data_IF_784791981617
#
_entry.id   IF_784791981617
#
_cell.length_a   1.000
_cell.length_b   1.000
_cell.length_c   1.000
_cell.angle_alpha   90.00
_cell.angle_beta   90.00
_cell.angle_gamma   90.00
#
_symmetry.space_group_name_H-M   'P 1'
#
loop_
_entity.id
_entity.type
_entity.pdbx_description
1 polymer ?
#
# COMPACT_ATOMS: atom_id res chain seq x y z
N UNK A 1 29.37 -51.28 45.48
CA UNK A 1 28.44 -50.21 45.81
C UNK A 1 28.80 -48.66 44.81
N UNK A 2 27.99 -48.27 44.79
CA UNK A 2 26.92 -47.66 44.63
C UNK A 2 26.00 -47.41 43.27
N UNK A 3 25.35 -47.85 42.87
CA UNK A 3 23.81 -47.55 41.73
C UNK A 3 23.53 -46.33 42.16
N UNK A 4 23.69 -45.55 40.40
CA UNK A 4 22.10 -45.08 39.70
C UNK A 4 22.05 -44.90 38.39
N UNK A 5 21.68 -45.61 37.45
CA UNK A 5 21.57 -45.78 36.27
C UNK A 5 20.41 -44.72 35.75
N UNK A 6 20.64 -43.87 35.13
CA UNK A 6 19.93 -42.55 34.62
C UNK A 6 19.10 -43.06 33.30
N UNK A 7 17.87 -43.77 33.34
CA UNK A 7 17.04 -43.66 32.92
C UNK A 7 17.19 -43.40 30.92
N UNK A 8 16.87 -44.90 30.12
CA UNK A 8 16.81 -43.93 28.77
C UNK A 8 15.14 -44.10 28.45
N UNK A 9 14.65 -43.04 28.46
CA UNK A 9 13.54 -42.60 27.13
C UNK A 9 13.61 -42.65 26.02
N UNK A 10 13.63 -42.48 25.24
CA UNK A 10 13.11 -42.41 23.72
C UNK A 10 11.55 -41.95 23.57
N UNK A 11 11.62 -40.81 23.04
CA UNK A 11 10.70 -40.77 22.39
C UNK A 11 10.45 -39.67 20.70
N UNK A 12 10.77 -40.78 20.19
CA UNK A 12 10.49 -39.74 18.77
C UNK A 12 9.40 -39.31 18.20
N UNK A 13 8.73 -38.26 18.70
CA UNK A 13 7.75 -37.17 18.14
C UNK A 13 8.64 -36.48 16.51
N UNK A 14 8.51 -37.28 15.43
CA UNK A 14 8.18 -36.67 14.03
C UNK A 14 7.02 -35.82 14.13
N UNK A 15 6.80 -34.57 14.23
CA UNK A 15 6.14 -33.38 13.94
C UNK A 15 6.22 -33.72 12.14
N UNK A 16 5.31 -34.40 12.03
CA UNK A 16 5.25 -34.36 10.28
C UNK A 16 4.62 -32.72 9.92
N UNK A 17 5.31 -31.91 9.77
CA UNK A 17 4.95 -30.74 9.09
C UNK A 17 3.79 -30.90 8.15
N UNK A 18 2.22 -31.65 8.07
CA UNK A 18 1.51 -31.33 7.45
C UNK A 18 1.38 -29.86 6.41
N UNK A 19 1.29 -30.07 5.39
CA UNK A 19 1.88 -28.92 4.05
C UNK A 19 1.20 -27.37 4.02
N UNK A 20 1.54 -26.61 4.32
CA UNK A 20 1.15 -25.69 4.34
C UNK A 20 0.31 -25.68 2.71
N UNK A 21 -1.06 -25.90 2.83
CA UNK A 21 -1.71 -25.53 1.15
C UNK A 21 -0.92 -24.23 0.80
N UNK A 22 -0.32 -24.11 -0.30
CA UNK A 22 -0.05 -23.23 -0.98
C UNK A 22 -1.26 -22.52 -1.46
N UNK A 23 -1.83 -21.38 -0.16
CA UNK A 23 -3.03 -20.54 -1.43
C UNK A 23 -2.58 -20.46 -2.57
N UNK A 24 -3.41 -20.28 -3.81
CA UNK A 24 -2.54 -19.13 -4.84
C UNK A 24 -2.59 -17.91 -4.53
N UNK A 25 -1.23 -17.63 -4.23
CA UNK A 25 -0.92 -16.33 -4.65
C UNK A 25 -0.69 -15.64 -5.93
N UNK A 26 -2.64 -14.88 -5.61
CA UNK A 26 -2.54 -14.22 -7.14
C UNK A 26 -1.86 -12.91 -6.63
N UNK A 27 -0.63 -12.68 -7.74
CA UNK A 27 0.23 -11.64 -7.35
C UNK A 27 -0.77 -10.63 -8.54
N UNK A 28 -1.12 -10.24 -7.04
CA UNK A 28 -2.46 -8.50 -7.18
C UNK A 28 -0.89 -7.67 -8.24
N UNK A 29 -1.62 -7.60 -9.23
CA UNK A 29 -0.77 -6.60 -10.75
C UNK A 29 -0.65 -4.94 -9.42
N UNK A 30 0.39 -4.54 -9.39
CA UNK A 30 0.66 -2.97 -8.61
C UNK A 30 0.43 -2.42 -9.72
N UNK A 31 -0.25 -1.43 -9.06
CA UNK A 31 -0.31 0.27 -9.95
C UNK A 31 -0.45 1.31 -9.56
N UNK A 32 0.11 2.77 -9.75
CA UNK A 32 -0.03 3.40 -9.07
C UNK A 32 -1.45 4.55 -9.25
N UNK A 33 -1.54 4.57 -7.70
CA UNK A 33 -2.46 5.27 -7.42
C UNK A 33 -2.20 7.09 -6.92
N UNK A 34 -2.84 7.72 -7.88
CA UNK A 34 -2.87 9.15 -7.77
C UNK A 34 -4.30 9.33 -6.37
N UNK A 35 -3.46 10.65 -6.23
CA UNK A 35 -4.32 11.50 -5.43
C UNK A 35 -4.73 11.27 -4.13
N UNK A 36 -4.18 9.86 -3.52
CA UNK A 36 -4.57 9.39 -2.40
C UNK A 36 -3.50 9.57 -1.46
N UNK A 37 -2.11 9.88 -1.84
CA UNK A 37 -0.94 9.89 -0.64
C UNK A 37 -1.45 11.13 0.06
N UNK A 38 -1.27 10.79 1.26
CA UNK A 38 -1.19 11.79 2.56
C UNK A 38 0.02 12.67 2.25
N UNK A 39 0.43 13.64 3.07
CA UNK A 39 1.61 14.38 3.55
C UNK A 39 2.49 13.70 3.69
N UNK A 40 3.90 13.26 3.01
CA UNK A 40 4.97 12.84 3.07
C UNK A 40 4.99 11.24 2.97
N UNK A 41 4.13 11.27 2.48
CA UNK A 41 3.93 9.41 2.59
C UNK A 41 3.45 8.83 0.60
N UNK A 42 3.80 9.48 -0.24
CA UNK A 42 3.81 9.84 -1.84
C UNK A 42 4.82 8.81 -1.81
N UNK A 43 4.75 7.84 -3.30
CA UNK A 43 6.23 7.28 -4.15
C UNK A 43 7.19 8.57 -4.85
N UNK A 44 8.20 7.60 -5.25
CA UNK A 44 9.04 8.82 -6.36
C UNK A 44 8.27 8.79 -7.66
N UNK A 45 9.01 9.90 -8.26
CA UNK A 45 8.58 10.10 -9.63
C UNK A 45 7.04 11.03 -9.62
N UNK A 46 6.91 11.62 -9.43
CA UNK A 46 5.34 12.42 -9.06
C UNK A 46 5.13 12.59 -10.46
N UNK A 47 3.85 12.96 -10.94
CA UNK A 47 3.85 14.00 -12.44
C UNK A 47 3.15 15.32 -12.37
N UNK A 48 3.44 15.93 -11.19
CA UNK A 48 3.53 17.23 -10.52
C UNK A 48 4.88 18.16 -11.13
N UNK A 49 5.90 17.25 -11.14
CA UNK A 49 7.18 17.48 -10.67
C UNK A 49 7.82 18.34 -9.69
N UNK A 50 6.86 18.63 -8.80
CA UNK A 50 7.14 19.51 -7.54
C UNK A 50 8.53 18.85 -6.70
N UNK A 51 8.42 17.40 -6.64
CA UNK A 51 9.10 17.00 -6.24
C UNK A 51 9.86 15.35 -6.69
N UNK A 52 11.06 14.53 -6.12
CA UNK A 52 11.29 13.64 -7.20
C UNK A 52 11.55 12.27 -6.38
N UNK A 53 11.60 12.60 -4.59
CA UNK A 53 11.89 11.33 -4.24
C UNK A 53 10.42 10.87 -3.02
N UNK A 54 10.71 9.51 -2.67
CA UNK A 54 9.84 9.26 -2.15
C UNK A 54 9.68 10.04 -0.26
N UNK A 55 8.34 10.60 -0.34
CA UNK A 55 8.11 11.02 1.13
C UNK A 55 8.05 12.77 0.90
N UNK A 56 8.46 13.18 0.04
CA UNK A 56 8.20 14.53 -0.37
C UNK A 56 7.15 15.33 -0.27
N UNK A 57 6.15 15.07 -0.77
CA UNK A 57 4.78 15.28 -0.99
C UNK A 57 4.24 16.29 0.58
N UNK A 58 4.12 18.16 0.58
CA UNK A 58 4.12 18.47 1.73
C UNK A 58 2.48 18.97 2.06
N UNK A 59 1.86 18.58 0.96
CA UNK A 59 0.29 18.56 0.77
C UNK A 59 0.00 16.81 0.04
N UNK A 60 -1.46 16.41 1.37
CA UNK A 60 -2.30 15.67 1.11
C UNK A 60 -2.84 15.41 -0.65
N UNK A 61 -3.71 14.63 -1.01
CA UNK A 61 -4.31 14.24 -1.53
C UNK A 61 -3.81 14.62 -3.04
N UNK A 62 -2.78 15.46 -3.22
CA UNK A 62 -2.04 16.09 -4.83
C UNK A 62 -2.24 15.11 -5.91
N UNK A 63 -3.23 15.39 -6.99
CA UNK A 63 -3.26 14.48 -8.05
C UNK A 63 -2.25 14.34 -8.56
N UNK A 64 -0.91 14.69 -8.66
CA UNK A 64 0.51 14.37 -9.09
C UNK A 64 0.98 13.42 -8.23
N UNK A 65 0.43 13.59 -6.95
CA UNK A 65 1.33 12.72 -6.44
C UNK A 65 0.69 10.62 -5.83
N UNK A 66 1.62 9.73 -6.55
CA UNK A 66 0.91 8.35 -5.72
C UNK A 66 1.82 7.65 -4.75
N UNK A 67 0.69 6.41 -4.57
CA UNK A 67 0.89 5.21 -4.08
C UNK A 67 0.96 4.19 -4.79
N UNK A 68 1.90 3.21 -4.64
CA UNK A 68 2.03 1.90 -4.90
C UNK A 68 0.96 1.04 -4.58
N UNK A 69 -0.20 0.82 -4.93
CA UNK A 69 -0.87 -0.41 -4.64
C UNK A 69 -1.55 -1.70 -5.55
N UNK A 70 -2.20 -2.44 -5.21
CA UNK A 70 -2.68 -3.40 -5.82
C UNK A 70 -3.70 -2.98 -6.95
N UNK A 71 -3.89 -3.29 -7.61
CA UNK A 71 -5.27 -2.88 -8.77
C UNK A 71 -5.77 -2.56 -8.65
N UNK A 72 -6.83 -2.06 -8.98
CA UNK A 72 -8.31 -2.32 -8.72
C UNK A 72 -9.00 -1.53 -7.22
N UNK A 73 -7.74 -1.29 -6.51
CA UNK A 73 -7.60 -0.45 -5.06
C UNK A 73 -8.19 0.98 -5.26
N UNK A 74 -7.68 1.49 -6.21
CA UNK A 74 -7.17 3.20 -6.78
C UNK A 74 -8.54 3.61 -6.69
N UNK A 75 -9.82 3.26 -7.04
CA UNK A 75 -10.89 3.98 -7.33
C UNK A 75 -12.02 3.98 -5.97
N UNK A 76 -11.81 2.76 -5.41
CA UNK A 76 -12.62 2.61 -3.73
C UNK A 76 -11.71 3.61 -2.88
N UNK A 77 -10.51 4.38 -2.99
CA UNK A 77 -9.75 4.47 -2.57
C UNK A 77 -10.03 6.44 -2.73
N UNK A 78 -11.15 6.34 -3.81
CA UNK A 78 -11.22 7.57 -4.45
C UNK A 78 -10.07 8.47 -5.28
N UNK A 79 -9.03 7.46 -5.61
CA UNK A 79 -8.04 8.17 -6.71
C UNK A 79 -8.06 7.66 -7.62
N UNK A 80 -7.27 8.38 -8.50
CA UNK A 80 -7.23 8.22 -10.20
C UNK A 80 -5.94 7.56 -10.64
N UNK A 81 -6.43 7.15 -11.72
CA UNK A 81 -4.94 6.49 -12.45
C UNK A 81 -4.29 7.40 -13.02
N UNK A 82 -3.63 7.36 -13.94
CA UNK A 82 -2.29 7.72 -14.44
C UNK A 82 -2.96 8.98 -15.81
N UNK A 83 -3.85 8.38 -16.05
CA UNK A 83 -4.30 9.28 -17.40
C UNK A 83 -5.37 10.66 -16.66
N UNK A 84 -6.14 9.54 -15.51
CA UNK A 84 -7.32 10.78 -15.21
C UNK A 84 -6.89 11.94 -14.53
N UNK A 85 -4.96 11.35 -13.54
CA UNK A 85 -4.60 11.95 -12.89
C UNK A 85 -3.98 13.59 -13.61
N UNK A 86 -2.95 13.07 -14.84
CA UNK A 86 -3.02 14.21 -15.75
C UNK A 86 -4.20 14.87 -16.33
N UNK A 87 -5.56 14.29 -16.66
CA UNK A 87 -6.53 15.26 -17.18
C UNK A 87 -6.97 16.21 -16.08
N UNK A 88 -6.69 15.88 -14.81
CA UNK A 88 -7.16 16.51 -13.33
C UNK A 88 -6.49 17.77 -13.16
N UNK A 89 -5.05 17.33 -13.63
CA UNK A 89 -3.53 18.02 -13.51
C UNK A 89 -3.56 19.43 -14.49
N UNK A 90 -4.05 19.13 -15.37
CA UNK A 90 -4.40 20.13 -16.93
C UNK A 90 -5.37 21.13 -16.28
N UNK A 91 -5.79 21.15 -15.67
CA UNK A 91 -7.13 22.06 -14.97
C UNK A 91 -6.81 22.43 -13.27
N UNK A 92 -6.18 23.48 -13.16
CA UNK A 92 -6.27 24.06 -11.51
C UNK A 92 -7.33 23.81 -10.94
N UNK A 93 -8.67 24.47 -11.58
CA UNK A 93 -9.95 24.27 -10.85
C UNK A 93 -10.19 22.39 -10.59
N UNK A 94 -9.94 21.68 -11.43
CA UNK A 94 -10.33 20.55 -11.43
C UNK A 94 -8.94 19.79 -10.02
N UNK A 95 -8.43 20.22 -9.79
CA UNK A 95 -7.15 20.18 -9.45
C UNK A 95 -7.66 20.19 -7.84
N UNK A 96 -7.73 21.60 -7.76
CA UNK A 96 -8.25 22.15 -6.55
C UNK A 96 -9.70 21.17 -6.21
N UNK A 97 -10.53 21.22 -7.10
CA UNK A 97 -12.12 20.50 -6.39
C UNK A 97 -11.78 18.69 -6.01
N UNK A 98 -10.61 18.08 -6.69
CA UNK A 98 -10.38 17.16 -5.81
C UNK A 98 -9.70 16.82 -4.85
N UNK A 99 -8.66 17.65 -4.51
CA UNK A 99 -7.96 17.90 -3.12
C UNK A 99 -9.21 18.33 -2.18
N UNK A 100 -10.13 18.86 -2.26
CA UNK A 100 -10.87 19.11 -1.64
C UNK A 100 -12.03 17.89 -1.43
N UNK A 101 -12.02 17.18 -1.87
CA UNK A 101 -13.44 16.28 -2.30
C UNK A 101 -12.40 15.12 -1.29
N UNK A 102 -11.16 14.72 -1.50
CA UNK A 102 -10.47 13.88 -0.68
C UNK A 102 -10.63 14.39 0.50
N UNK A 103 -9.77 15.46 0.85
CA UNK A 103 -9.58 15.73 2.15
C UNK A 103 -10.99 15.78 2.94
N UNK A 104 -12.38 16.32 1.95
CA UNK A 104 -13.35 15.92 3.17
C UNK A 104 -13.96 14.58 3.09
N UNK A 105 -13.84 13.94 2.32
CA UNK A 105 -14.27 12.31 2.37
C UNK A 105 -13.38 11.39 3.54
N UNK A 106 -12.13 11.92 3.77
CA UNK A 106 -11.74 11.53 4.86
C UNK A 106 -11.81 11.78 6.02
N UNK A 107 -12.34 12.96 6.23
CA UNK A 107 -12.80 13.62 7.63
C UNK A 107 -14.37 13.09 8.12
N UNK A 108 -15.35 12.66 6.98
CA UNK A 108 -16.51 12.07 7.54
C UNK A 108 -16.01 10.51 7.48
N UNK A 109 -14.71 9.99 7.28
CA UNK A 109 -14.95 8.81 7.52
C UNK A 109 -13.85 7.91 8.78
N UNK A 110 -13.98 9.22 9.48
CA UNK A 110 -13.43 9.14 11.05
C UNK A 110 -14.83 9.07 12.28
#
# INVERSE_FOLDING_TARGET
MNKRPFLATAAASLLALGGVAALPAHADSLGKCFGVATAGHNDCAGLSGLHSCKGQSTTSYNPGDFVVKPTGTCARLGGLDQAEAKAVLARPAKTKAFEQDMARRMMHSM
#
